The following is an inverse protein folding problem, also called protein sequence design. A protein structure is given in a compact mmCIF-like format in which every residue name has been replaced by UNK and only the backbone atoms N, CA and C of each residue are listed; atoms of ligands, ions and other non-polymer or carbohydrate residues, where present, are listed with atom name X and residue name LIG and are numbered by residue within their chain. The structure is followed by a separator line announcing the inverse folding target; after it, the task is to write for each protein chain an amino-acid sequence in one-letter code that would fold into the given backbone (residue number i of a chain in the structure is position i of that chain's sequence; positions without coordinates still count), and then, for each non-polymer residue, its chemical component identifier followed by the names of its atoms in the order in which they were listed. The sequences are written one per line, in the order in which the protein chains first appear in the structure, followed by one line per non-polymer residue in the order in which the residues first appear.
data_IF_044130232626
#
_entry.id   IF_044130232626
#
_cell.length_a   1.000
_cell.length_b   1.000
_cell.length_c   1.000
_cell.angle_alpha   90.00
_cell.angle_beta   90.00
_cell.angle_gamma   90.00
#
_symmetry.space_group_name_H-M   'P 1'
#
loop_
_entity.id
_entity.type
_entity.pdbx_description
1 polymer ?
#
# COMPACT_ATOMS: atom_id res chain seq x y z
N UNK A 1 -7.25 -2.75 18.65
CA UNK A 1 -6.29 -1.84 17.54
C UNK A 1 -4.66 -1.87 16.98
N UNK A 2 -3.84 -1.59 17.73
CA UNK A 2 -2.46 -2.31 17.46
C UNK A 2 -2.60 -3.43 16.58
N UNK A 3 -3.15 -4.28 17.39
CA UNK A 3 -3.34 -6.08 16.26
C UNK A 3 -3.72 -5.74 15.22
N UNK A 4 -4.98 -5.14 14.80
CA UNK A 4 -5.25 -4.54 13.66
C UNK A 4 -4.11 -3.92 12.66
N UNK A 5 -4.04 -2.94 12.86
CA UNK A 5 -2.83 -1.83 12.08
C UNK A 5 -1.60 -2.94 11.86
N UNK A 6 -1.41 -3.81 13.14
CA UNK A 6 0.13 -5.28 12.77
C UNK A 6 -0.22 -5.98 11.47
N UNK A 7 -1.33 -6.46 11.57
CA UNK A 7 -2.11 -7.81 10.57
C UNK A 7 -2.51 -6.86 9.26
N UNK A 8 -3.20 -5.59 9.30
CA UNK A 8 -2.97 -4.81 8.03
C UNK A 8 -1.97 -4.60 7.07
N UNK A 9 -1.09 -4.28 8.00
CA UNK A 9 0.44 -3.67 7.37
C UNK A 9 0.86 -5.01 7.04
N UNK A 10 1.00 -6.15 7.67
CA UNK A 10 1.36 -7.53 7.61
C UNK A 10 1.13 -8.22 6.23
N UNK A 11 -0.39 -8.17 5.88
CA UNK A 11 -0.66 -8.42 4.68
C UNK A 11 -0.35 -7.28 3.60
N UNK A 12 -0.12 -6.22 3.66
CA UNK A 12 -0.58 -5.34 2.54
C UNK A 12 1.32 -5.53 2.32
N UNK A 13 2.54 -5.88 3.10
CA UNK A 13 3.36 -5.69 2.74
C UNK A 13 3.64 -7.69 2.27
N UNK A 14 2.90 -8.49 2.68
CA UNK A 14 2.52 -9.61 1.52
C UNK A 14 2.38 -9.68 0.47
N UNK A 15 1.34 -8.90 0.04
CA UNK A 15 1.13 -8.65 -1.42
C UNK A 15 2.00 -7.56 -2.30
N UNK A 16 2.43 -6.28 -1.42
CA UNK A 16 2.72 -5.53 -2.72
C UNK A 16 4.31 -5.82 -2.69
N UNK A 17 5.14 -6.38 -1.76
CA UNK A 17 6.53 -7.03 -1.63
C UNK A 17 6.70 -7.40 -3.18
N UNK A 18 6.24 -8.54 -3.43
CA UNK A 18 5.95 -9.65 -4.08
C UNK A 18 5.56 -9.32 -5.30
N UNK A 19 4.56 -8.27 -5.44
CA UNK A 19 4.16 -7.23 -7.02
C UNK A 19 5.66 -6.45 -7.06
N UNK A 20 5.86 -5.88 -6.39
CA UNK A 20 7.15 -5.12 -6.50
C UNK A 20 8.63 -5.72 -7.07
N UNK A 21 8.51 -7.38 -6.34
CA UNK A 21 9.38 -7.36 -6.73
C UNK A 21 9.78 -8.71 -8.45
N UNK A 22 8.40 -8.53 -8.65
CA UNK A 22 8.10 -9.26 -10.24
C UNK A 22 7.97 -8.20 -11.08
N UNK A 23 7.44 -6.25 -10.74
CA UNK A 23 7.77 -5.50 -11.00
C UNK A 23 9.27 -4.76 -11.64
N UNK A 24 10.35 -6.05 -11.72
CA UNK A 24 11.54 -5.92 -10.99
C UNK A 24 12.22 -4.87 -10.08
N UNK A 25 11.93 -4.46 -8.96
CA UNK A 25 12.74 -3.80 -7.90
C UNK A 25 13.17 -4.85 -7.31
N UNK A 26 14.64 -4.07 -6.81
CA UNK A 26 15.92 -4.94 -6.16
C UNK A 26 16.05 -3.99 -5.21
N UNK A 27 16.35 -4.79 -4.01
CA UNK A 27 17.46 -4.76 -2.83
C UNK A 27 16.42 -3.21 -2.21
N UNK A 28 17.45 -2.21 -2.53
CA UNK A 28 17.11 -0.95 -2.02
C UNK A 28 15.96 -0.31 -2.37
N UNK A 29 14.64 -0.54 -3.92
CA UNK A 29 13.68 -0.03 -4.14
C UNK A 29 13.43 -1.22 -3.26
N UNK A 30 13.05 -2.27 -2.41
CA UNK A 30 12.33 -3.37 -2.34
C UNK A 30 12.05 -2.78 -0.79
N UNK A 31 13.02 -2.27 -0.07
CA UNK A 31 13.29 -1.70 1.67
C UNK A 31 12.26 0.11 1.38
N UNK A 32 12.71 0.55 0.16
CA UNK A 32 11.53 2.02 0.03
C UNK A 32 9.89 1.34 0.10
N UNK A 33 9.62 0.13 -1.03
CA UNK A 33 8.22 -0.32 -0.78
C UNK A 33 7.83 -0.40 0.53
N UNK A 34 8.40 -1.62 1.29
CA UNK A 34 8.33 -1.69 2.55
C UNK A 34 7.88 -0.15 3.60
N UNK A 35 9.11 0.50 3.32
CA UNK A 35 9.17 1.63 4.63
C UNK A 35 7.96 2.77 3.60
N UNK A 36 7.74 2.83 2.62
CA UNK A 36 6.52 3.41 2.28
C UNK A 36 5.15 2.92 3.12
N UNK A 37 5.09 1.99 2.76
CA UNK A 37 3.63 1.18 3.06
C UNK A 37 3.75 1.41 4.81
N UNK A 38 4.53 0.97 5.41
CA UNK A 38 4.84 1.11 6.83
C UNK A 38 4.57 2.93 7.32
N UNK A 39 4.73 3.38 6.31
CA UNK A 39 4.09 4.64 6.60
C UNK A 39 2.62 5.16 6.37
N UNK A 40 1.93 4.78 4.91
CA UNK A 40 0.91 4.97 4.05
C UNK A 40 -0.03 3.98 5.33
N UNK A 41 -0.03 2.97 5.20
CA UNK A 41 -0.99 2.18 5.13
C UNK A 41 -1.36 1.95 7.14
N UNK A 42 -0.73 2.13 8.28
CA UNK A 42 -1.39 2.45 9.27
C UNK A 42 -2.06 4.03 9.11
N UNK A 43 -1.64 4.63 8.55
CA UNK A 43 -2.31 5.60 8.55
C UNK A 43 -4.05 5.75 7.79
N UNK A 44 -3.95 5.30 6.84
CA UNK A 44 -4.87 4.80 5.92
C UNK A 44 -6.24 3.89 6.77
N UNK A 45 -5.95 2.79 7.45
CA UNK A 45 -6.23 1.90 8.07
C UNK A 45 -6.87 2.39 9.81
N UNK A 46 -5.82 3.29 10.28
CA UNK A 46 -6.39 4.60 11.04
C UNK A 46 -7.52 5.19 10.56
N UNK A 47 -7.06 6.10 9.83
CA UNK A 47 -8.15 7.19 9.67
C UNK A 47 -9.44 6.40 8.96
N UNK A 48 -9.42 5.34 8.48
CA UNK A 48 -10.45 4.54 8.06
C UNK A 48 -11.38 3.90 9.18
N UNK A 49 -10.62 3.80 10.45
CA UNK A 49 -11.26 2.70 11.96
C UNK A 49 -11.93 4.01 12.66
N UNK A 50 -11.38 5.29 12.15
CA UNK A 50 -12.54 6.64 12.59
C UNK A 50 -13.34 7.35 12.14
N UNK A 51 -13.45 6.90 10.57
CA UNK A 51 -14.19 7.49 9.74
C UNK A 51 -15.07 6.28 9.05
N UNK A 52 -15.59 5.43 9.46
CA UNK A 52 -16.11 4.86 7.86
C UNK A 52 -16.79 4.94 6.93
N UNK A 53 -16.64 6.10 6.04
CA UNK A 53 -17.32 6.40 4.95
C UNK A 53 -16.38 6.02 3.93
N UNK A 54 -17.11 5.41 2.60
CA UNK A 54 -16.85 4.67 1.52
C UNK A 54 -15.77 5.99 0.91
N UNK A 55 -16.45 6.72 0.79
CA UNK A 55 -15.99 8.27 -0.32
C UNK A 55 -14.53 8.61 0.47
N UNK A 56 -14.53 8.49 2.22
CA UNK A 56 -12.98 8.63 2.70
C UNK A 56 -12.28 8.00 2.50
N UNK A 57 -12.63 6.53 2.47
CA UNK A 57 -11.45 5.19 2.23
C UNK A 57 -11.35 5.19 0.56
N UNK A 58 -12.22 5.39 -0.28
CA UNK A 58 -11.18 6.12 -1.98
C UNK A 58 -10.65 6.69 -1.46
N UNK A 59 -10.93 8.24 -1.06
CA UNK A 59 -9.84 9.33 -0.81
C UNK A 59 -8.38 9.24 -0.08
N UNK A 60 -8.56 8.19 0.73
CA UNK A 60 -7.46 7.83 1.21
C UNK A 60 -6.26 6.89 0.59
N UNK A 61 -7.14 6.05 0.05
CA UNK A 61 -6.92 5.22 -0.64
C UNK A 61 -5.91 5.99 -2.10
N UNK A 62 -6.46 6.96 -2.39
CA UNK A 62 -5.97 7.72 -3.35
C UNK A 62 -4.69 8.77 -2.92
N UNK A 63 -5.03 8.82 -1.85
CA UNK A 63 -4.02 9.93 -1.31
C UNK A 63 -2.41 8.86 -0.87
N UNK A 64 -2.70 7.55 -0.51
CA UNK A 64 -1.76 6.62 -0.56
C UNK A 64 -1.05 6.47 -1.96
N UNK A 65 -1.55 6.04 -2.54
CA UNK A 65 -0.96 5.54 -3.98
C UNK A 65 -0.71 7.18 -4.39
N UNK A 66 -0.75 8.78 -4.05
CA UNK A 66 -0.21 9.52 -4.56
C UNK A 66 0.92 9.53 -3.78
N UNK A 67 1.27 9.20 -3.00
CA UNK A 67 2.67 9.46 -1.78
C UNK A 67 3.40 8.15 -2.08
N UNK A 68 2.59 6.56 -2.42
CA UNK A 68 3.70 6.12 -2.88
C UNK A 68 4.18 6.28 -4.39
N UNK A 69 3.25 6.68 -5.31
CA UNK A 69 3.96 7.30 -7.02
C UNK A 69 4.97 8.38 -6.76
N UNK A 70 4.77 9.44 -5.68
CA UNK A 70 5.39 10.19 -5.04
C UNK A 70 7.11 9.73 -4.83
N UNK A 71 7.08 8.44 -3.88
CA UNK A 71 7.96 8.16 -3.41
C UNK A 71 8.65 7.61 -4.10
N UNK A 72 8.50 6.66 -4.73
CA UNK A 72 8.99 5.98 -6.03
C UNK A 72 9.68 6.38 -6.96
N UNK A 73 8.74 7.72 -7.57
CA UNK A 73 9.29 8.61 -8.04
C UNK A 73 10.84 9.45 -8.09
N UNK A 74 10.88 9.53 -6.57
CA UNK A 74 11.89 10.88 -6.15
C UNK A 74 13.14 9.73 -5.44
N UNK A 75 12.54 8.58 -5.08
CA UNK A 75 13.61 8.16 -4.38
C UNK A 75 13.80 6.62 -4.66
N UNK A 76 13.08 5.72 -6.13
CA UNK A 76 13.52 4.86 -6.76
C UNK A 76 14.58 4.66 -7.59
N UNK A 77 15.75 4.16 -7.58
CA UNK A 77 16.53 3.86 -8.92
C UNK A 77 16.38 3.31 -9.68
N UNK A 78 15.57 2.26 -9.84
CA UNK A 78 15.47 1.51 -10.76
C UNK A 78 13.69 1.41 -11.29
N UNK A 79 13.41 1.74 -10.18
CA UNK A 79 11.72 1.61 -10.39
C UNK A 79 11.52 2.59 -12.21
N UNK A 80 11.17 1.60 -12.99
CA UNK A 80 10.38 2.49 -14.43
C UNK A 80 9.17 2.91 -14.60
N UNK A 81 8.17 2.77 -13.74
CA UNK A 81 7.17 2.87 -13.86
C UNK A 81 6.37 3.23 -12.56
N UNK A 82 6.82 4.46 -11.58
CA UNK A 82 6.50 4.18 -10.14
C UNK A 82 5.01 4.46 -9.96
N UNK A 83 4.39 5.58 -10.73
CA UNK A 83 3.01 5.53 -10.69
C UNK A 83 2.17 4.24 -10.96
N UNK A 84 2.86 3.18 -11.83
CA UNK A 84 1.78 2.52 -12.47
C UNK A 84 1.87 1.24 -11.43
N UNK A 85 3.06 1.38 -10.89
CA UNK A 85 3.48 0.37 -9.44
C UNK A 85 2.74 0.46 -8.37
N UNK A 86 2.45 1.79 -7.94
CA UNK A 86 2.14 2.44 -6.90
C UNK A 86 0.57 1.53 -7.07
N UNK A 87 -0.29 2.71 -7.76
CA UNK A 87 -1.66 2.02 -8.86
C UNK A 87 -1.80 0.43 -8.64
N UNK A 88 -1.05 0.09 -8.67
CA UNK A 88 -1.43 -1.89 -9.04
C UNK A 88 -1.04 -2.97 -8.16
N UNK A 89 -0.42 -2.35 -6.90
CA UNK A 89 0.14 -2.63 -5.50
C UNK A 89 -1.00 -2.14 -4.99
N UNK A 90 -1.27 -1.00 -4.59
CA UNK A 90 -2.61 -0.23 -3.98
C UNK A 90 -4.05 -1.52 -4.14
N UNK A 91 -3.87 -1.31 -5.98
CA UNK A 91 -5.37 -1.73 -5.89
C UNK A 91 -5.30 -3.61 -5.66
N UNK A 92 -4.28 -4.23 -6.07
CA UNK A 92 -4.34 -5.77 -5.75
C UNK A 92 -4.36 -5.60 -3.86
N UNK A 93 -3.76 -4.85 -3.27
CA UNK A 93 -3.77 -5.02 -2.00
C UNK A 93 -4.99 -4.79 -1.11
N UNK A 94 -6.09 -3.73 -1.89
CA UNK A 94 -7.51 -3.08 -1.56
C UNK A 94 -7.88 -4.04 -1.66
N UNK A 95 -7.82 -5.29 -3.18
CA UNK A 95 -9.06 -6.07 -3.50
C UNK A 95 -9.00 -7.35 -2.65
N UNK A 96 -7.31 -7.74 -2.45
CA UNK A 96 -7.42 -8.38 -1.54
C UNK A 96 -7.77 -8.13 -0.10
N UNK A 97 -8.15 -7.19 0.81
CA UNK A 97 -8.94 -6.76 1.57
C UNK A 97 -10.08 -7.05 2.09
N UNK A 98 -10.99 -6.50 0.72
CA UNK A 98 -11.99 -6.81 -0.01
C UNK A 98 -12.98 -8.12 0.30
N UNK A 99 -11.74 -9.21 -0.38
CA UNK A 99 -12.22 -10.15 -0.60
C UNK A 99 -11.77 -10.76 0.77
N UNK A 100 -11.23 -10.83 1.60
CA UNK A 100 -11.34 -10.88 3.15
C UNK A 100 -12.35 -10.60 3.73
N UNK A 101 -12.48 -9.25 3.97
CA UNK A 101 -13.84 -8.48 4.37
C UNK A 101 -14.76 -9.33 4.24
N UNK A 102 -15.43 -9.94 3.03
CA UNK A 102 -16.35 -10.96 2.38
C UNK A 102 -16.37 -12.50 2.79
N UNK A 103 -15.38 -13.00 2.95
CA UNK A 103 -14.93 -14.37 3.54
C UNK A 103 -14.95 -14.62 5.23
N UNK A 104 -14.84 -13.45 5.81
CA UNK A 104 -15.13 -13.45 7.49
C UNK A 104 -16.10 -12.18 7.72
#
# INVERSE_FOLDING_TARGET
MISILAISLALTLAVEVPVAFCWGLRRRDLLLCVLVNLLTNPAVVLLHTLFPAVWLTAALEAAAVGAEGFYYSRFGADIRRPWALALAANLLSYSAGVLLNLLF
#
